data_IF_045728557635
#
_entry.id   IF_045728557635
#
_cell.length_a   1.000
_cell.length_b   1.000
_cell.length_c   1.000
_cell.angle_alpha   90.00
_cell.angle_beta   90.00
_cell.angle_gamma   90.00
#
_symmetry.space_group_name_H-M   'P 1'
#
loop_
_entity.id
_entity.type
_entity.pdbx_description
1 polymer ?
#
# COMPACT_ATOMS: atom_id res chain seq x y z
N UNK A 1 -6.48 5.00 -5.54
CA UNK A 1 -5.51 5.49 -4.28
C UNK A 1 -4.28 6.13 -5.36
N UNK A 2 -3.68 6.95 -4.63
CA UNK A 2 -1.78 7.70 -5.38
C UNK A 2 -1.15 6.43 -5.39
N UNK A 3 -0.40 6.42 -6.45
CA UNK A 3 0.67 5.35 -6.55
C UNK A 3 1.71 5.83 -5.72
N UNK A 4 2.05 4.66 -4.70
CA UNK A 4 3.28 4.87 -4.11
C UNK A 4 4.69 5.02 -4.78
N UNK A 5 5.66 6.14 -3.77
CA UNK A 5 6.81 5.83 -4.47
C UNK A 5 8.00 5.19 -4.92
N UNK A 6 9.28 5.52 -5.27
CA UNK A 6 10.30 4.55 -5.60
C UNK A 6 11.28 5.27 -4.83
N UNK A 7 12.28 4.85 -3.66
CA UNK A 7 12.97 5.20 -3.49
C UNK A 7 14.49 5.14 -4.02
N UNK A 8 15.35 5.94 -4.56
CA UNK A 8 16.30 5.75 -5.39
C UNK A 8 17.56 6.52 -4.82
N UNK A 9 18.80 6.00 -4.46
CA UNK A 9 20.29 6.70 -4.91
C UNK A 9 19.99 7.95 -6.02
N UNK A 10 20.58 8.55 -5.66
CA UNK A 10 20.86 9.65 -6.94
C UNK A 10 21.62 8.95 -7.89
N UNK A 11 22.63 8.39 -7.55
CA UNK A 11 23.67 7.62 -8.38
C UNK A 11 23.50 6.56 -9.56
N UNK A 12 21.87 5.91 -8.78
CA UNK A 12 21.17 5.08 -9.71
C UNK A 12 19.91 5.11 -10.53
N UNK A 13 19.45 6.54 -10.53
CA UNK A 13 18.81 7.31 -11.36
C UNK A 13 18.82 6.75 -12.91
N UNK A 14 19.87 7.05 -13.40
CA UNK A 14 20.45 6.81 -14.85
C UNK A 14 20.23 4.69 -14.95
N UNK A 15 19.81 3.92 -14.57
CA UNK A 15 19.62 2.79 -14.79
C UNK A 15 18.20 2.08 -15.01
N UNK A 16 17.27 2.99 -14.39
CA UNK A 16 15.89 2.97 -14.85
C UNK A 16 14.87 3.85 -15.27
N UNK A 17 13.44 3.83 -16.20
CA UNK A 17 12.38 4.83 -16.02
C UNK A 17 11.93 4.28 -15.34
N UNK A 18 11.22 5.38 -14.94
CA UNK A 18 9.70 5.12 -13.86
C UNK A 18 8.68 6.43 -14.17
N UNK A 19 7.52 6.31 -14.34
CA UNK A 19 6.40 7.19 -13.53
C UNK A 19 6.06 7.87 -12.77
N UNK A 20 6.46 7.18 -11.57
CA UNK A 20 6.31 7.12 -9.93
C UNK A 20 7.79 8.41 -9.85
N UNK A 21 6.88 9.32 -8.69
CA UNK A 21 7.58 9.96 -7.85
C UNK A 21 8.81 9.27 -7.23
N UNK A 22 10.15 10.23 -7.17
CA UNK A 22 11.09 9.43 -6.71
C UNK A 22 11.46 10.16 -5.45
N UNK A 23 12.02 9.74 -4.56
CA UNK A 23 12.21 9.74 -3.17
C UNK A 23 13.83 9.67 -2.98
N UNK A 24 14.66 10.39 -2.34
CA UNK A 24 15.80 9.99 -2.04
C UNK A 24 16.01 8.92 -1.03
N UNK A 25 16.58 8.09 -1.17
CA UNK A 25 16.59 6.90 0.11
C UNK A 25 17.29 6.92 1.37
N UNK A 26 18.32 7.94 1.34
CA UNK A 26 18.67 8.45 2.97
C UNK A 26 17.97 9.19 3.46
N UNK A 27 16.85 10.15 3.13
CA UNK A 27 15.88 10.77 3.57
C UNK A 27 14.30 10.38 3.64
N UNK A 28 14.43 9.32 3.35
CA UNK A 28 12.75 8.26 3.72
C UNK A 28 12.64 7.90 4.54
N UNK A 29 11.49 7.67 5.22
CA UNK A 29 10.86 7.19 6.21
C UNK A 29 10.31 5.50 5.53
N UNK A 30 10.23 5.56 4.50
CA UNK A 30 9.63 4.59 3.53
C UNK A 30 8.53 3.68 3.56
N UNK A 31 7.45 4.74 4.06
CA UNK A 31 5.93 4.60 4.70
C UNK A 31 5.44 4.56 3.47
N UNK A 32 5.87 5.62 2.34
CA UNK A 32 5.24 5.85 0.98
C UNK A 32 5.93 5.34 -0.42
N UNK A 33 6.31 4.08 -0.21
CA UNK A 33 7.82 3.37 -0.71
C UNK A 33 7.03 2.28 -1.06
N UNK A 34 6.93 2.30 -2.63
CA UNK A 34 6.89 0.47 -3.35
C UNK A 34 7.89 -0.46 -3.74
N UNK A 35 9.06 0.67 -3.91
CA UNK A 35 10.60 -0.04 -4.18
C UNK A 35 11.50 0.36 -4.16
N UNK A 36 12.78 -0.18 -3.69
CA UNK A 36 13.68 0.81 -3.40
C UNK A 36 14.80 0.52 -4.61
N UNK A 37 15.48 1.38 -4.69
CA UNK A 37 16.86 0.70 -5.99
C UNK A 37 17.87 1.82 -5.33
N UNK A 38 18.94 0.69 -4.49
CA UNK A 38 20.10 0.63 -3.67
C UNK A 38 21.31 1.16 -5.08
N UNK A 39 22.42 2.05 -4.47
CA UNK A 39 23.94 1.73 -4.75
C UNK A 39 24.49 0.67 -4.09
N UNK A 40 25.91 -0.01 -4.44
CA UNK A 40 26.71 -0.56 -3.69
C UNK A 40 27.17 -0.10 -2.76
N UNK A 41 27.56 1.20 -2.79
CA UNK A 41 28.08 1.82 -1.64
C UNK A 41 26.85 1.87 -0.45
N UNK A 42 25.45 2.03 -0.92
CA UNK A 42 24.43 1.89 -0.24
C UNK A 42 24.69 0.69 0.58
N UNK A 43 24.99 -0.32 0.33
CA UNK A 43 24.39 -1.69 0.65
C UNK A 43 25.64 -2.07 1.39
N UNK A 44 27.45 -1.51 1.03
CA UNK A 44 28.41 -1.06 1.83
C UNK A 44 28.27 -0.84 2.98
N UNK A 45 27.48 0.16 3.00
CA UNK A 45 26.95 1.16 4.33
C UNK A 45 25.97 -0.03 5.42
N UNK A 46 25.25 -1.09 5.28
CA UNK A 46 24.56 -1.77 5.55
C UNK A 46 23.16 -1.83 5.32
N UNK A 47 22.47 -0.92 4.37
CA UNK A 47 21.06 -0.47 4.24
C UNK A 47 20.43 -1.24 3.79
N UNK A 48 20.66 -2.65 3.16
CA UNK A 48 19.93 -3.43 3.24
C UNK A 48 19.29 -4.42 4.53
N UNK A 49 20.60 -4.32 5.83
CA UNK A 49 19.96 -4.49 6.75
C UNK A 49 19.23 -3.80 7.75
N UNK A 50 19.31 -2.44 7.90
CA UNK A 50 18.57 -1.96 8.32
C UNK A 50 17.37 -1.72 7.78
N UNK A 51 16.86 -1.49 6.32
CA UNK A 51 15.59 -1.91 5.66
C UNK A 51 14.85 -3.40 6.04
N UNK A 52 15.77 -4.35 6.53
CA UNK A 52 14.91 -5.68 6.57
C UNK A 52 14.70 -5.70 7.98
N UNK A 53 15.26 -5.00 8.90
CA UNK A 53 14.84 -4.44 10.63
C UNK A 53 13.68 -3.79 10.54
N UNK A 54 13.18 -3.07 9.46
CA UNK A 54 11.59 -2.48 9.18
C UNK A 54 10.45 -3.57 9.23
N UNK A 55 11.04 -4.50 9.27
CA UNK A 55 9.86 -5.39 8.41
C UNK A 55 9.10 -5.15 7.65
N UNK A 56 8.73 -3.64 6.45
CA UNK A 56 8.00 -3.54 5.60
C UNK A 56 7.86 -4.46 4.41
N UNK A 57 9.27 -5.38 4.21
CA UNK A 57 9.09 -6.23 2.83
C UNK A 57 8.97 -5.56 2.18
N UNK A 58 9.44 -4.27 1.53
CA UNK A 58 9.92 -3.28 0.32
C UNK A 58 10.81 -4.05 -0.72
N UNK A 59 10.05 -4.40 -1.94
CA UNK A 59 11.17 -5.10 -2.93
C UNK A 59 12.21 -3.68 -3.10
N UNK A 60 13.56 -4.32 -3.01
CA UNK A 60 15.23 -3.95 -3.07
C UNK A 60 15.74 -4.15 -4.07
N UNK A 61 15.87 -3.34 -5.18
CA UNK A 61 17.22 -3.20 -6.16
C UNK A 61 18.27 -3.15 -6.04
N UNK A 62 19.79 -3.61 -6.48
CA UNK A 62 21.05 -2.69 -6.43
C UNK A 62 21.43 -2.70 -7.82
N UNK A 63 21.61 -1.38 -8.16
CA UNK A 63 22.43 -0.96 -9.30
C UNK A 63 23.44 -1.03 -9.21
N UNK A 64 24.51 -1.32 -9.96
CA UNK A 64 26.17 -1.99 -10.35
C UNK A 64 26.53 -1.39 -11.57
N UNK A 65 27.67 -0.79 -11.19
CA UNK A 65 28.65 -0.43 -12.38
C UNK A 65 29.56 -1.64 -12.53
N UNK A 66 30.13 -0.96 -13.95
CA UNK A 66 31.55 -1.96 -14.22
C UNK A 66 32.25 -2.40 -12.81
N UNK A 67 32.67 -3.77 -13.11
CA UNK A 67 34.01 -4.15 -11.82
C UNK A 67 33.64 -3.43 -10.50
N UNK A 68 32.45 -3.17 -10.35
CA UNK A 68 31.97 -3.45 -8.71
C UNK A 68 31.33 -4.61 -8.29
N UNK A 69 31.63 -5.24 -6.90
CA UNK A 69 31.16 -6.44 -6.73
C UNK A 69 30.15 -6.14 -5.41
N UNK A 70 29.19 -7.12 -5.39
CA UNK A 70 28.42 -7.27 -4.34
C UNK A 70 28.67 -8.62 -3.22
N UNK A 71 28.43 -8.39 -1.93
CA UNK A 71 28.59 -9.25 -1.24
C UNK A 71 28.01 -10.50 -1.78
N UNK A 72 27.77 -11.93 -1.86
CA UNK A 72 26.91 -12.48 -2.00
C UNK A 72 25.73 -12.84 -0.27
N UNK A 73 26.06 -12.43 0.54
CA UNK A 73 25.21 -12.66 1.82
C UNK A 73 23.96 -11.67 1.46
N UNK A 74 24.02 -10.73 0.71
CA UNK A 74 22.76 -9.72 0.29
C UNK A 74 22.08 -10.35 -0.53
N UNK A 75 22.43 -10.87 -1.29
CA UNK A 75 21.64 -11.70 -2.74
C UNK A 75 20.35 -12.31 -2.08
N UNK A 76 20.03 -12.87 -1.42
CA UNK A 76 18.69 -13.35 -0.44
C UNK A 76 17.65 -12.52 -0.37
N UNK A 77 18.30 -10.97 0.07
CA UNK A 77 17.87 -10.08 0.33
C UNK A 77 17.00 -8.98 -1.12
N UNK A 78 17.43 -9.39 -1.97
CA UNK A 78 17.28 -8.42 -3.26
C UNK A 78 16.23 -8.96 -3.99
N UNK A 79 15.63 -8.68 -4.92
CA UNK A 79 14.36 -8.68 -5.71
C UNK A 79 14.92 -8.60 -7.24
N UNK A 80 16.47 -7.90 -7.41
CA UNK A 80 16.60 -7.99 -8.48
C UNK A 80 18.18 -7.05 -8.77
N UNK A 81 18.88 -7.16 -9.38
CA UNK A 81 20.20 -6.26 -9.75
C UNK A 81 20.00 -5.68 -11.70
N UNK A 82 20.49 -4.62 -10.92
CA UNK A 82 20.44 -3.30 -12.41
C UNK A 82 22.06 -3.28 -12.32
N UNK A 83 22.30 -3.09 -14.03
CA UNK A 83 23.57 -2.98 -15.15
C UNK A 83 23.52 -1.25 -14.84
N UNK A 84 23.99 -0.28 -13.87
CA UNK A 84 24.15 1.32 -13.63
C UNK A 84 24.34 1.89 -15.27
N UNK A 85 25.19 0.56 -16.02
CA UNK A 85 25.91 1.49 -17.32
C UNK A 85 25.78 1.05 -18.28
N UNK A 86 24.54 -0.22 -18.21
CA UNK A 86 23.90 -0.64 -19.41
C UNK A 86 23.11 0.31 -20.37
N UNK A 87 22.53 0.12 -21.56
CA UNK A 87 21.67 1.01 -22.10
C UNK A 87 19.47 0.16 -21.88
N UNK A 88 19.73 -0.34 -20.74
CA UNK A 88 18.48 -1.76 -20.68
C UNK A 88 17.78 -0.95 -19.55
N UNK A 89 17.13 0.63 -19.15
CA UNK A 89 16.10 1.67 -18.40
C UNK A 89 15.42 0.82 -18.92
N UNK A 90 14.86 0.93 -19.56
CA UNK A 90 13.41 0.20 -20.22
C UNK A 90 12.65 -1.02 -19.33
N UNK A 91 13.79 -1.30 -19.90
CA UNK A 91 13.38 -3.04 -19.49
C UNK A 91 13.60 -2.92 -17.84
N UNK A 92 14.52 -2.33 -17.08
CA UNK A 92 14.86 -2.35 -15.40
C UNK A 92 13.82 -1.94 -14.61
N UNK A 93 13.11 -0.61 -15.77
CA UNK A 93 12.02 0.43 -15.04
C UNK A 93 10.31 -0.53 -15.19
N UNK A 94 10.47 -1.83 -16.17
CA UNK A 94 9.44 -2.43 -16.48
C UNK A 94 9.73 -3.53 -14.96
N UNK A 95 10.44 -4.06 -14.32
CA UNK A 95 11.25 -4.91 -13.71
C UNK A 95 10.78 -4.26 -12.07
N UNK A 96 11.19 -3.03 -12.05
CA UNK A 96 10.82 -2.09 -10.85
C UNK A 96 9.43 -1.82 -10.79
N UNK A 97 8.68 -1.32 -12.21
CA UNK A 97 6.82 -1.16 -11.77
C UNK A 97 6.45 -2.53 -11.44
N UNK A 98 6.51 -3.76 -11.66
CA UNK A 98 5.82 -4.83 -11.77
C UNK A 98 6.15 -5.51 -10.32
N UNK A 99 7.19 -4.96 -9.52
CA UNK A 99 7.70 -5.47 -8.22
C UNK A 99 6.76 -4.29 -7.58
N UNK A 100 6.71 -2.89 -7.58
CA UNK A 100 5.96 -2.07 -7.12
C UNK A 100 4.86 -2.41 -6.91
N UNK A 101 3.88 -2.62 -8.00
CA UNK A 101 2.50 -3.38 -8.13
C UNK A 101 2.00 -4.43 -7.50
N UNK A 102 3.30 -5.54 -7.59
CA UNK A 102 2.91 -6.52 -6.81
C UNK A 102 2.88 -6.36 -5.20
N UNK A 103 4.20 -5.39 -4.75
CA UNK A 103 4.48 -4.93 -2.95
C UNK A 103 2.66 -4.22 -2.53
N UNK A 104 1.94 -3.47 -3.83
CA UNK A 104 1.04 -2.44 -3.24
C UNK A 104 0.19 -3.45 -3.60
N UNK A 105 -0.29 -4.70 -4.00
CA UNK A 105 -1.55 -5.69 -4.10
C UNK A 105 -1.32 -6.36 -3.30
N UNK A 106 -0.32 -6.60 -2.48
CA UNK A 106 -0.47 -7.36 -1.16
C UNK A 106 0.05 -6.94 0.02
N UNK A 107 -0.02 -5.40 0.02
CA UNK A 107 -0.23 -4.32 1.17
C UNK A 107 -1.24 -4.16 1.71
N UNK A 108 -2.48 -4.08 1.24
CA UNK A 108 -3.92 -3.81 1.44
C UNK A 108 -4.51 -4.97 1.96
N UNK A 109 -5.16 -5.09 3.71
CA UNK A 109 -5.95 -6.03 4.21
C UNK A 109 -7.34 -6.30 3.39
N UNK A 110 -7.54 -7.37 3.78
CA UNK A 110 -9.09 -7.92 2.68
C UNK A 110 -9.97 -6.96 2.59
N UNK A 111 -10.54 -6.65 3.97
CA UNK A 111 -11.68 -5.75 4.21
C UNK A 111 -11.14 -4.39 3.11
N UNK A 112 -10.12 -3.88 3.97
CA UNK A 112 -9.67 -2.32 3.30
C UNK A 112 -9.76 -2.49 1.70
N UNK A 113 -9.07 -3.58 1.09
CA UNK A 113 -9.04 -3.63 -0.99
C UNK A 113 -10.25 -3.39 -1.15
N UNK A 114 -11.12 -4.18 -0.44
CA UNK A 114 -12.69 -4.33 -1.12
C UNK A 114 -13.13 -2.81 -1.20
N UNK A 115 -13.23 -2.03 0.06
CA UNK A 115 -13.56 -1.00 0.38
C UNK A 115 -13.03 0.21 -0.40
N UNK A 116 -11.76 0.09 -0.77
CA UNK A 116 -11.26 1.32 -1.87
C UNK A 116 -11.55 0.66 -3.21
N UNK A 117 -11.46 0.00 -3.52
CA UNK A 117 -11.83 -0.25 -4.86
C UNK A 117 -13.55 -0.07 -5.29
N UNK A 118 -14.57 -0.69 -4.10
CA UNK A 118 -15.61 -0.27 -4.03
C UNK A 118 -15.78 1.27 -4.33
N UNK A 119 -15.19 1.92 -3.79
CA UNK A 119 -15.83 3.69 -3.59
C UNK A 119 -15.05 4.25 -4.88
N UNK A 120 -13.83 3.63 -5.44
CA UNK A 120 -13.37 3.78 -7.18
C UNK A 120 -14.42 3.66 -7.96
N UNK A 121 -15.21 2.44 -7.96
CA UNK A 121 -16.16 2.14 -8.77
C UNK A 121 -17.45 3.59 -9.03
N UNK A 122 -17.52 4.32 -8.14
CA UNK A 122 -18.46 5.44 -7.92
C UNK A 122 -19.72 5.23 -8.46
N UNK A 123 -20.33 3.89 -7.52
CA UNK A 123 -21.41 3.83 -8.19
C UNK A 123 -22.72 4.88 -7.86
N UNK A 124 -23.61 5.14 -8.40
CA UNK A 124 -24.38 5.55 -6.99
C UNK A 124 -25.24 4.80 -6.22
N UNK A 125 -25.51 5.34 -5.09
CA UNK A 125 -26.63 4.18 -4.15
C UNK A 125 -27.97 4.55 -3.70
N UNK A 126 -28.71 3.81 -4.13
CA UNK A 126 -30.18 4.39 -3.41
C UNK A 126 -30.44 3.92 -2.53
N UNK A 127 -29.60 2.79 -1.41
CA UNK A 127 -29.76 2.11 0.04
C UNK A 127 -28.96 3.61 1.00
N UNK A 128 -29.50 3.15 2.16
CA UNK A 128 -28.63 3.43 3.17
C UNK A 128 -27.06 3.80 3.14
N UNK A 129 -26.71 4.96 3.60
CA UNK A 129 -26.60 5.82 4.56
C UNK A 129 -27.33 6.78 3.52
N UNK A 130 -28.50 7.73 4.20
CA UNK A 130 -29.13 8.77 3.59
C UNK A 130 -28.71 9.86 3.27
N UNK A 131 -27.61 10.06 3.17
CA UNK A 131 -26.81 11.09 3.09
C UNK A 131 -26.12 11.16 1.60
N UNK A 132 -25.80 9.25 1.21
CA UNK A 132 -25.60 9.24 -0.03
C UNK A 132 -23.81 9.44 -0.66
N UNK A 133 -23.07 9.02 -0.01
CA UNK A 133 -21.70 9.82 -0.34
C UNK A 133 -21.31 11.46 0.06
N UNK A 134 -22.17 11.95 1.06
CA UNK A 134 -22.06 13.30 1.13
C UNK A 134 -22.96 14.32 0.75
N UNK A 135 -23.97 13.71 -0.34
CA UNK A 135 -24.74 14.50 -1.54
C UNK A 135 -25.81 15.51 -0.36
N UNK A 136 -26.00 14.70 0.69
CA UNK A 136 -27.12 15.38 1.60
C UNK A 136 -26.26 17.02 2.60
N UNK A 137 -25.36 16.35 2.60
CA UNK A 137 -24.60 17.62 3.59
C UNK A 137 -24.51 18.55 3.11
N UNK A 138 -24.04 18.46 1.84
CA UNK A 138 -23.40 19.58 0.84
C UNK A 138 -24.72 20.63 0.57
N UNK A 139 -25.69 20.07 0.50
CA UNK A 139 -27.48 20.94 0.75
C UNK A 139 -27.50 22.03 1.47
N UNK A 140 -26.94 21.91 2.50
CA UNK A 140 -26.85 22.85 4.10
C UNK A 140 -25.46 23.31 3.90
N UNK A 141 -25.38 24.80 4.69
CA UNK A 141 -24.17 25.52 5.26
C UNK A 141 -23.28 24.78 6.40
N UNK A 142 -24.42 24.36 7.29
CA UNK A 142 -23.50 23.39 8.30
C UNK A 142 -23.24 22.30 7.76
N UNK A 143 -24.17 21.70 6.68
CA UNK A 143 -23.32 20.34 6.20
C UNK A 143 -21.92 20.35 5.46
N UNK A 144 -21.93 21.73 4.66
CA UNK A 144 -20.75 21.94 3.62
C UNK A 144 -19.69 22.05 4.49
N UNK A 145 -19.83 22.82 5.81
CA UNK A 145 -18.88 22.88 6.78
C UNK A 145 -18.18 21.25 6.99
N UNK A 146 -19.48 20.26 7.67
CA UNK A 146 -19.09 19.24 7.92
C UNK A 146 -18.36 18.32 6.84
N UNK A 147 -18.67 18.49 5.77
CA UNK A 147 -18.59 17.80 4.41
C UNK A 147 -16.90 18.17 4.21
N UNK A 148 -16.87 19.46 4.23
CA UNK A 148 -15.49 19.80 3.75
C UNK A 148 -14.47 19.16 4.96
N UNK A 149 -14.96 19.36 6.19
CA UNK A 149 -14.08 19.44 7.27
C UNK A 149 -13.41 17.58 7.19
N UNK A 150 -14.35 16.88 7.42
CA UNK A 150 -14.33 15.28 7.02
C UNK A 150 -13.32 14.95 5.90
N UNK A 151 -13.80 15.56 4.63
CA UNK A 151 -13.49 15.71 3.28
C UNK A 151 -14.86 14.24 2.38
N UNK A 152 -14.33 13.89 1.47
CA UNK A 152 -15.29 13.29 0.61
C UNK A 152 -15.20 11.81 1.05
N UNK A 153 -14.19 11.14 0.99
CA UNK A 153 -13.33 9.70 0.87
C UNK A 153 -14.22 9.21 2.25
N UNK A 154 -14.82 10.16 3.52
CA UNK A 154 -15.36 9.15 4.62
C UNK A 154 -16.53 8.99 4.07
N UNK A 155 -17.42 9.35 3.82
CA UNK A 155 -18.56 9.58 3.28
C UNK A 155 -19.10 8.72 2.12
N UNK A 156 -18.17 8.73 0.89
CA UNK A 156 -18.07 7.83 0.24
C UNK A 156 -17.89 6.09 0.72
N UNK A 157 -17.22 5.91 1.46
CA UNK A 157 -16.77 4.80 1.81
C UNK A 157 -17.98 4.63 3.24
N UNK A 158 -18.70 5.06 3.77
CA UNK A 158 -19.66 5.13 4.84
C UNK A 158 -21.18 4.05 3.95
N UNK A 159 -20.77 2.85 4.72
CA UNK A 159 -22.07 1.79 3.28
C UNK A 159 -22.57 0.99 4.65
N UNK A 160 -23.36 0.24 3.94
CA UNK A 160 -24.50 -0.53 4.31
C UNK A 160 -24.45 -2.00 3.78
N UNK A 161 -25.13 -2.64 4.59
CA UNK A 161 -25.45 -3.65 4.33
C UNK A 161 -26.17 -4.36 2.87
N UNK A 162 -26.67 -3.44 2.32
CA UNK A 162 -27.10 -3.66 0.65
C UNK A 162 -25.92 -3.47 -0.18
N UNK A 163 -24.78 -3.12 0.09
CA UNK A 163 -23.83 -3.05 -0.64
C UNK A 163 -23.15 -4.46 -0.64
N UNK A 164 -23.71 -5.73 -1.16
CA UNK A 164 -23.03 -6.58 -1.28
C UNK A 164 -22.17 -7.34 -1.67
N UNK A 165 -21.14 -6.46 -2.33
CA UNK A 165 -19.69 -7.00 -3.30
C UNK A 165 -18.87 -6.66 -1.70
N UNK A 166 -19.26 -5.84 -0.49
CA UNK A 166 -18.68 -5.89 0.45
C UNK A 166 -18.63 -6.93 1.36
N UNK A 167 -19.79 -7.64 1.20
CA UNK A 167 -20.41 -9.11 2.24
C UNK A 167 -20.61 -8.85 3.31
N UNK A 168 -21.02 -9.61 4.72
CA UNK A 168 -21.93 -9.06 5.57
C UNK A 168 -21.16 -9.43 7.06
N UNK A 169 -20.90 -8.09 7.82
CA UNK A 169 -20.08 -7.68 9.00
C UNK A 169 -20.61 -8.87 10.01
N UNK A 170 -22.19 -9.05 10.11
CA UNK A 170 -22.96 -9.62 10.94
C UNK A 170 -23.07 -11.02 11.03
N UNK A 171 -22.63 -11.69 9.99
CA UNK A 171 -22.59 -13.18 9.93
C UNK A 171 -21.28 -13.78 9.24
N UNK A 172 -20.45 -12.71 9.14
CA UNK A 172 -19.26 -12.95 8.84
C UNK A 172 -18.93 -13.57 7.09
N UNK A 173 -19.66 -13.25 6.15
CA UNK A 173 -19.64 -13.23 4.92
C UNK A 173 -18.39 -12.50 4.07
N UNK A 174 -18.21 -12.68 2.82
CA UNK A 174 -17.08 -12.03 2.19
C UNK A 174 -15.66 -11.37 2.82
N UNK A 175 -15.53 -9.78 2.37
CA UNK A 175 -14.46 -9.51 2.77
C UNK A 175 -14.53 -9.48 3.99
N UNK A 176 -15.29 -9.01 5.07
CA UNK A 176 -15.33 -9.09 6.80
C UNK A 176 -14.90 -10.45 6.75
N UNK A 177 -15.27 -11.74 6.47
CA UNK A 177 -14.81 -12.91 6.78
C UNK A 177 -13.34 -13.32 6.87
N UNK A 178 -12.85 -12.57 5.42
CA UNK A 178 -11.35 -12.74 4.81
C UNK A 178 -10.63 -12.13 5.66
N UNK A 179 -11.18 -10.70 6.13
CA UNK A 179 -10.43 -9.74 7.35
C UNK A 179 -10.14 -10.31 8.54
N UNK A 180 -11.72 -10.87 9.50
CA UNK A 180 -11.20 -11.72 10.74
C UNK A 180 -10.37 -12.71 10.48
N UNK A 181 -10.57 -13.73 9.39
CA UNK A 181 -9.29 -14.68 9.00
C UNK A 181 -8.01 -14.34 9.50
N UNK A 182 -7.83 -12.72 8.39
CA UNK A 182 -6.47 -12.95 8.42
C UNK A 182 -6.12 -11.88 9.87
N UNK A 183 -6.59 -11.80 10.13
CA UNK A 183 -6.74 -11.15 12.03
C UNK A 183 -6.08 -12.21 12.86
N UNK A 184 -7.00 -13.27 12.84
CA UNK A 184 -6.91 -14.80 13.26
C UNK A 184 -5.68 -15.06 13.16
N UNK A 185 -5.22 -15.03 11.98
CA UNK A 185 -3.60 -15.52 11.44
C UNK A 185 -2.43 -14.82 12.17
N UNK A 186 -2.69 -13.51 12.07
CA UNK A 186 -1.77 -12.44 12.76
C UNK A 186 -1.91 -12.69 14.62
N UNK A 187 -3.15 -12.71 14.59
CA UNK A 187 -2.80 -12.87 16.73
C UNK A 187 -2.76 -14.22 17.06
N UNK A 188 -2.21 -15.39 16.36
CA UNK A 188 -2.20 -16.38 16.67
C UNK A 188 -3.37 -17.37 17.05
N UNK A 189 -4.64 -16.62 17.08
CA UNK A 189 -5.83 -17.21 17.66
C UNK A 189 -6.46 -18.78 16.34
N UNK A 190 -7.63 -19.24 17.37
CA UNK A 190 -8.92 -20.02 16.19
C UNK A 190 -9.50 -19.16 15.47
N UNK A 191 -10.35 -18.25 16.38
CA UNK A 191 -11.23 -17.26 14.88
C UNK A 191 -10.90 -15.64 15.91
N UNK A 192 -11.37 -14.80 15.07
CA UNK A 192 -11.27 -12.96 15.74
C UNK A 192 -12.54 -12.45 15.37
N UNK A 193 -13.11 -11.55 16.13
CA UNK A 193 -14.34 -11.03 16.14
C UNK A 193 -14.30 -9.41 15.84
N UNK A 194 -14.95 -8.91 14.80
CA UNK A 194 -14.45 -7.44 15.38
C UNK A 194 -15.54 -6.66 15.83
N UNK A 195 -15.51 -6.13 16.89
CA UNK A 195 -16.23 -5.54 17.50
C UNK A 195 -16.18 -3.66 17.52
N UNK A 196 -17.35 -3.18 16.93
CA UNK A 196 -16.91 -1.60 16.66
C UNK A 196 -17.52 -0.95 17.72
N UNK A 197 -17.79 -1.47 19.01
CA UNK A 197 -18.50 -0.49 20.18
C UNK A 197 -17.76 -0.53 21.01
N UNK A 198 -16.07 -0.83 21.20
CA UNK A 198 -15.24 -0.82 22.03
C UNK A 198 -15.20 -2.58 23.19
N UNK A 199 -14.36 -2.77 23.83
CA UNK A 199 -14.09 -3.74 24.61
C UNK A 199 -15.82 -4.27 25.62
N UNK A 200 -15.93 -3.12 25.83
CA UNK A 200 -16.93 -3.19 26.83
C UNK A 200 -18.36 -3.45 26.51
N UNK A 201 -18.86 -3.53 24.81
CA UNK A 201 -19.69 -4.20 24.24
C UNK A 201 -19.98 -5.87 24.50
N UNK A 202 -18.93 -6.24 25.24
CA UNK A 202 -19.71 -7.92 25.46
C UNK A 202 -20.29 -7.78 27.03
N UNK A 203 -20.77 -7.09 27.82
CA UNK A 203 -21.21 -6.89 29.07
C UNK A 203 -22.71 -7.06 28.88
#
# INVERSE_FOLDING_TARGET
MNKLKIAANQKTLSCFETTREISDVHHSDFNDVAAIVLSVEDVQQGLVAQLEETGLNIPIFVAVCCEEELDNAVLPALNGVFELCGKNTQFYGKQLEAAAVKYESELLPPFFNTLTQYVEMGNATFACPGHQGGEFFRKHPAGRQFFDFYGETLFRSDMCNADVKLGDLLIHEGAPCDAQKHAAKVFNADKTYFVLNGTFGFQ
#
